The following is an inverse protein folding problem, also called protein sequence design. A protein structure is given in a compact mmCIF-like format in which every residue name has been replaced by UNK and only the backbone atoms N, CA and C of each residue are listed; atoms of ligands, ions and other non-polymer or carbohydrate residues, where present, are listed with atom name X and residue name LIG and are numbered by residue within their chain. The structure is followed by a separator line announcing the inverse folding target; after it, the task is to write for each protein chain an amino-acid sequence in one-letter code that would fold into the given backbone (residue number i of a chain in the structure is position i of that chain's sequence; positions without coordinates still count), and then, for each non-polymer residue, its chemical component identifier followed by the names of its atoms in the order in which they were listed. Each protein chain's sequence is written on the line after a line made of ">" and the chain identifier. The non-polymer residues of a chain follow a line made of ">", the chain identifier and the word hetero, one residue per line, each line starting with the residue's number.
data_IF_476529151106
#
_entry.id   IF_476529151106
#
_cell.length_a   1.000
_cell.length_b   1.000
_cell.length_c   1.000
_cell.angle_alpha   90.00
_cell.angle_beta   90.00
_cell.angle_gamma   90.00
#
_symmetry.space_group_name_H-M   'P 1'
#
loop_
_entity.id
_entity.type
_entity.pdbx_description
1 polymer ?
#
# COMPACT_ATOMS: atom_id res chain seq x y z
N UNK A 1 24.45 57.44 -20.48
CA UNK A 1 23.60 55.96 -19.16
C UNK A 1 24.83 55.38 -18.88
N UNK A 2 24.11 55.01 -17.69
CA UNK A 2 24.85 53.99 -16.90
C UNK A 2 24.25 52.77 -16.53
N UNK A 3 24.65 51.28 -17.00
CA UNK A 3 23.58 49.93 -16.95
C UNK A 3 23.14 49.63 -15.43
N UNK A 4 22.13 49.40 -16.04
CA UNK A 4 20.91 48.87 -14.58
C UNK A 4 21.93 47.00 -15.02
N UNK A 5 22.63 46.91 -13.41
CA UNK A 5 23.35 45.61 -13.54
C UNK A 5 21.74 44.91 -13.01
N UNK A 6 21.20 43.68 -13.97
CA UNK A 6 20.20 43.04 -13.67
C UNK A 6 20.78 41.69 -12.75
N UNK A 7 20.76 41.78 -11.54
CA UNK A 7 20.84 40.66 -10.50
C UNK A 7 20.35 39.12 -10.78
N UNK A 8 20.64 38.50 -11.78
CA UNK A 8 20.81 37.02 -11.75
C UNK A 8 20.04 36.96 -10.93
N UNK A 9 18.87 36.92 -10.07
CA UNK A 9 18.19 35.47 -9.04
C UNK A 9 18.60 34.17 -9.28
N UNK A 10 19.55 33.23 -8.98
CA UNK A 10 19.89 32.08 -9.00
C UNK A 10 18.73 31.52 -8.63
N UNK A 11 18.11 30.93 -9.77
CA UNK A 11 17.03 29.87 -8.99
C UNK A 11 17.83 28.92 -8.07
N UNK A 12 16.70 28.72 -6.74
CA UNK A 12 16.97 27.87 -5.68
C UNK A 12 16.78 26.60 -6.69
N UNK A 13 17.60 25.57 -6.47
CA UNK A 13 17.22 24.16 -6.74
C UNK A 13 16.16 23.52 -6.28
N UNK A 14 14.49 23.09 -6.99
CA UNK A 14 13.89 22.74 -6.85
C UNK A 14 14.04 21.34 -5.43
N UNK A 15 13.25 21.78 -4.30
CA UNK A 15 13.44 20.60 -3.26
C UNK A 15 12.70 19.23 -4.10
N UNK A 16 13.72 18.30 -3.99
CA UNK A 16 13.84 17.25 -4.74
C UNK A 16 12.48 16.45 -3.88
N UNK A 17 11.76 15.96 -4.45
CA UNK A 17 10.80 14.98 -3.82
C UNK A 17 10.92 14.05 -2.91
N UNK A 18 11.14 13.62 -1.82
CA UNK A 18 11.39 12.90 -0.93
C UNK A 18 10.95 11.19 -1.50
N UNK A 19 11.42 10.39 -1.51
CA UNK A 19 10.92 9.19 -1.50
C UNK A 19 9.69 8.72 -0.88
N UNK A 20 8.80 8.03 -1.72
CA UNK A 20 7.61 7.83 -0.85
C UNK A 20 7.97 6.71 -0.06
N UNK A 21 6.72 6.59 0.94
CA UNK A 21 6.51 5.39 1.56
C UNK A 21 5.44 4.17 1.16
N UNK A 22 6.11 3.20 0.48
CA UNK A 22 5.67 1.73 0.37
C UNK A 22 5.39 0.53 1.66
N UNK A 23 4.22 0.13 1.83
CA UNK A 23 3.91 -0.58 2.61
C UNK A 23 2.79 -1.70 2.24
N UNK A 24 2.53 -2.16 2.94
CA UNK A 24 1.21 -3.06 2.46
C UNK A 24 0.03 -2.76 2.60
N UNK A 25 -0.39 -3.47 1.48
CA UNK A 25 -1.33 -2.34 0.50
C UNK A 25 -1.17 -1.71 -0.51
N UNK A 26 0.22 -1.20 -0.73
CA UNK A 26 0.48 -0.17 -1.92
C UNK A 26 0.04 -0.86 -2.94
N UNK A 27 0.21 -0.37 -4.04
CA UNK A 27 0.61 -0.95 -5.62
C UNK A 27 0.80 -0.24 -6.51
N UNK A 28 0.98 -0.82 -7.84
CA UNK A 28 1.29 0.15 -9.07
C UNK A 28 2.72 0.18 -9.43
N UNK A 29 3.76 0.52 -10.30
CA UNK A 29 4.63 1.08 -10.88
C UNK A 29 5.64 0.84 -9.55
N UNK A 30 5.38 1.61 -8.80
CA UNK A 30 6.43 2.16 -7.64
C UNK A 30 6.84 1.05 -6.63
N UNK A 31 5.77 0.11 -6.66
CA UNK A 31 5.58 -1.47 -6.37
C UNK A 31 6.64 -2.46 -7.09
N UNK A 32 5.95 -2.82 -8.34
CA UNK A 32 6.90 -3.24 -9.31
C UNK A 32 8.09 -2.47 -9.61
N UNK A 33 8.87 -1.58 -9.43
CA UNK A 33 10.38 -0.93 -8.95
C UNK A 33 10.70 -1.58 -7.87
N UNK A 34 10.39 -1.90 -6.94
CA UNK A 34 10.93 -1.79 -5.81
C UNK A 34 11.31 -3.64 -5.46
N UNK A 35 10.14 -4.08 -6.04
CA UNK A 35 10.24 -5.54 -6.44
C UNK A 35 11.07 -6.09 -7.09
N UNK A 36 11.94 -5.56 -8.36
CA UNK A 36 12.67 -5.67 -9.29
C UNK A 36 14.22 -5.50 -8.86
N UNK A 37 13.81 -4.11 -7.77
CA UNK A 37 15.19 -3.99 -7.17
C UNK A 37 15.25 -4.37 -5.91
N UNK A 38 14.52 -5.52 -5.10
CA UNK A 38 14.93 -6.25 -4.71
C UNK A 38 15.11 -7.44 -4.87
N UNK A 39 15.16 -8.26 -5.91
CA UNK A 39 15.16 -9.10 -6.86
C UNK A 39 16.94 -8.78 -7.32
N UNK A 40 17.13 -7.29 -7.70
CA UNK A 40 18.42 -7.40 -7.57
C UNK A 40 19.40 -7.39 -6.57
N UNK A 41 19.00 -6.97 -5.50
CA UNK A 41 19.59 -7.75 -4.54
C UNK A 41 19.63 -8.60 -3.95
N UNK A 42 19.03 -9.86 -4.61
CA UNK A 42 19.25 -11.25 -4.12
C UNK A 42 17.96 -11.42 -3.78
N UNK A 43 16.96 -11.04 -3.27
CA UNK A 43 15.52 -10.93 -2.70
C UNK A 43 14.07 -11.17 -3.52
N UNK A 44 13.63 -12.76 -3.92
CA UNK A 44 13.09 -13.06 -4.89
C UNK A 44 11.58 -12.57 -4.48
N UNK A 45 10.96 -11.68 -5.75
CA UNK A 45 9.65 -11.19 -5.49
C UNK A 45 9.02 -11.81 -6.32
N UNK A 46 7.79 -11.88 -6.99
CA UNK A 46 7.04 -11.92 -7.52
C UNK A 46 6.56 -10.41 -8.26
N UNK A 47 7.34 -9.27 -9.61
CA UNK A 47 7.18 -8.34 -10.09
C UNK A 47 5.52 -7.97 -10.01
N UNK A 48 4.54 -8.00 -9.14
CA UNK A 48 3.02 -8.15 -9.70
C UNK A 48 2.68 -6.38 -9.58
N UNK A 49 3.58 -5.67 -8.46
CA UNK A 49 3.24 -4.19 -7.97
C UNK A 49 2.33 -4.42 -6.94
N UNK A 50 2.32 -5.77 -6.17
CA UNK A 50 1.23 -5.95 -4.57
C UNK A 50 2.36 -5.37 -4.02
N UNK A 51 2.49 -4.76 -2.90
CA UNK A 51 2.66 -4.87 -1.94
C UNK A 51 2.10 -5.88 -0.86
N UNK A 52 2.00 -6.74 -1.04
CA UNK A 52 1.50 -8.16 0.06
C UNK A 52 2.81 -8.65 0.58
N UNK A 53 2.48 -9.43 1.36
CA UNK A 53 3.05 -10.25 2.54
C UNK A 53 4.48 -10.44 2.04
N UNK A 54 4.81 -11.29 0.52
CA UNK A 54 5.70 -11.66 0.19
C UNK A 54 7.00 -10.54 0.13
N UNK A 55 6.41 -9.46 -0.71
CA UNK A 55 7.45 -8.00 -0.56
C UNK A 55 7.69 -7.39 0.83
N UNK A 56 6.58 -7.48 1.66
CA UNK A 56 7.13 -6.60 3.35
C UNK A 56 8.06 -7.70 3.83
N UNK A 57 8.13 -9.16 3.73
CA UNK A 57 9.35 -9.79 4.19
C UNK A 57 10.63 -9.88 3.39
N UNK A 58 10.48 -9.56 2.12
CA UNK A 58 11.77 -9.19 1.28
C UNK A 58 12.38 -7.79 1.73
N UNK A 59 11.25 -6.89 2.02
CA UNK A 59 12.01 -5.81 2.74
C UNK A 59 11.89 -5.88 3.83
N UNK A 60 12.03 -6.21 4.63
CA UNK A 60 12.68 -6.61 5.92
C UNK A 60 14.21 -7.32 5.95
N UNK A 61 13.89 -8.42 5.62
CA UNK A 61 15.20 -9.41 5.63
C UNK A 61 16.51 -8.26 4.48
N UNK A 62 15.76 -7.26 3.33
CA UNK A 62 17.16 -6.52 2.96
C UNK A 62 17.15 -5.60 3.83
N UNK A 63 16.61 -4.82 4.41
CA UNK A 63 16.78 -3.65 5.79
C UNK A 63 17.54 -4.42 6.80
N UNK A 64 17.29 -5.64 7.22
CA UNK A 64 17.91 -6.50 8.19
C UNK A 64 19.79 -6.78 7.48
N UNK A 65 19.62 -7.02 6.43
CA UNK A 65 20.72 -7.22 6.08
C UNK A 65 21.83 -6.20 5.80
N UNK A 66 21.23 -4.87 5.60
CA UNK A 66 21.59 -3.18 5.29
C UNK A 66 22.09 -2.61 6.76
N UNK A 67 21.75 -3.48 7.87
CA UNK A 67 21.34 -2.50 9.33
C UNK A 67 21.08 -1.58 9.28
N UNK A 68 19.13 -0.81 8.45
CA UNK A 68 18.47 -0.42 8.42
C UNK A 68 18.00 -0.89 9.76
N UNK A 69 16.18 -0.14 9.96
CA UNK A 69 15.27 -0.92 11.08
C UNK A 69 14.39 -1.62 9.97
N UNK A 70 14.39 -3.06 10.45
CA UNK A 70 13.24 -3.82 9.65
C UNK A 70 11.98 -4.02 10.04
N UNK A 71 11.44 -3.34 9.44
CA UNK A 71 9.82 -2.56 9.87
C UNK A 71 9.02 -3.24 9.08
N UNK A 72 9.71 -3.85 7.50
CA UNK A 72 9.28 -4.01 6.18
C UNK A 72 8.37 -2.64 5.51
N UNK A 73 8.48 -1.66 5.84
CA UNK A 73 8.46 -0.79 5.48
C UNK A 73 9.26 0.31 4.30
N UNK A 74 9.21 0.10 2.80
CA UNK A 74 9.94 0.97 1.83
C UNK A 74 9.93 2.16 2.13
N UNK A 75 10.48 3.22 3.22
CA UNK A 75 10.32 4.64 3.38
C UNK A 75 11.56 5.06 2.60
N UNK A 76 12.20 6.27 2.66
CA UNK A 76 13.30 6.61 2.06
C UNK A 76 14.48 6.68 2.69
N UNK A 77 14.61 5.74 3.87
CA UNK A 77 16.01 5.18 4.26
C UNK A 77 15.92 4.08 3.27
N UNK A 78 15.08 2.91 3.22
CA UNK A 78 15.35 1.94 2.55
C UNK A 78 15.29 1.71 1.25
N UNK A 79 14.31 3.16 0.54
CA UNK A 79 14.10 3.50 -1.55
C UNK A 79 16.02 4.09 -1.08
N UNK A 80 16.61 4.51 -0.35
CA UNK A 80 17.56 5.24 -0.94
C UNK A 80 18.69 4.44 -0.74
N UNK A 81 18.63 2.83 0.15
CA UNK A 81 19.63 1.89 -0.35
C UNK A 81 19.23 0.87 -0.76
N UNK A 82 18.05 0.72 -1.41
CA UNK A 82 17.97 -0.19 -2.86
C UNK A 82 18.20 0.03 -4.15
N UNK A 83 17.87 1.25 -4.32
CA UNK A 83 18.20 2.07 -5.54
C UNK A 83 19.95 1.98 -5.95
N UNK A 84 20.17 1.92 -6.99
CA UNK A 84 21.50 1.31 -7.57
C UNK A 84 21.32 2.56 -9.00
N UNK A 85 23.37 2.85 -9.00
CA UNK A 85 22.92 3.49 -10.54
C UNK A 85 22.56 2.72 -11.64
N UNK A 86 22.44 3.16 -12.72
CA UNK A 86 22.10 2.39 -13.87
C UNK A 86 22.40 3.51 -15.11
N UNK A 87 23.10 2.69 -16.03
CA UNK A 87 23.53 3.61 -17.57
C UNK A 87 23.31 2.50 -18.45
N UNK A 88 23.15 3.41 -19.57
CA UNK A 88 23.33 2.62 -20.93
C UNK A 88 24.27 1.76 -21.63
N UNK A 89 24.38 0.31 -21.16
CA UNK A 89 24.40 -1.44 -21.48
C UNK A 89 24.66 -1.78 -20.40
N UNK A 90 23.86 -1.73 -19.49
CA UNK A 90 23.61 -1.81 -17.85
C UNK A 90 22.24 -3.17 -18.21
N UNK A 91 21.93 -4.23 -17.59
CA UNK A 91 20.72 -4.95 -17.63
C UNK A 91 20.48 -5.64 -16.05
N UNK A 92 19.26 -6.25 -16.22
CA UNK A 92 19.27 -6.65 -14.97
C UNK A 92 17.73 -5.98 -14.52
N UNK A 93 17.22 -7.09 -13.15
CA UNK A 93 16.21 -6.15 -12.95
C UNK A 93 16.17 -4.72 -12.51
N UNK A 94 17.31 -3.94 -11.66
CA UNK A 94 17.16 -2.72 -11.45
C UNK A 94 17.22 -1.92 -12.74
N UNK A 95 17.25 -2.38 -14.09
CA UNK A 95 16.89 -2.21 -15.53
C UNK A 95 15.28 -2.13 -15.53
N UNK A 96 14.93 -3.11 -15.37
CA UNK A 96 13.21 -3.53 -15.54
C UNK A 96 12.68 -2.03 -14.47
N UNK A 97 13.17 -2.42 -13.65
CA UNK A 97 12.89 -1.02 -12.70
C UNK A 97 12.45 0.37 -12.83
N UNK A 98 13.61 0.65 -13.57
CA UNK A 98 13.67 2.00 -14.02
C UNK A 98 12.52 1.85 -15.74
N UNK A 99 12.88 1.37 -16.68
CA UNK A 99 11.69 1.06 -17.30
C UNK A 99 10.47 1.46 -16.92
N UNK A 100 10.48 0.08 -15.94
CA UNK A 100 8.64 0.23 -14.97
C UNK A 100 8.45 1.87 -15.27
N UNK A 101 9.55 2.45 -14.41
CA UNK A 101 8.84 3.68 -13.51
C UNK A 101 8.99 5.00 -14.94
N UNK A 102 10.06 4.86 -15.67
CA UNK A 102 9.71 5.35 -16.99
C UNK A 102 8.43 5.51 -17.54
N UNK A 103 7.83 4.21 -18.10
CA UNK A 103 6.76 3.80 -18.83
C UNK A 103 5.54 4.48 -17.79
N UNK A 104 5.36 4.34 -16.26
CA UNK A 104 4.44 5.28 -15.86
C UNK A 104 4.55 6.55 -15.85
N UNK A 105 5.33 7.25 -17.01
CA UNK A 105 5.77 8.71 -17.09
C UNK A 105 5.03 8.94 -18.72
N UNK A 106 4.96 7.49 -19.00
CA UNK A 106 4.72 7.81 -20.44
C UNK A 106 5.44 6.71 -21.26
N UNK A 107 7.02 6.44 -21.34
CA UNK A 107 8.07 6.25 -22.62
C UNK A 107 7.51 5.15 -23.29
N UNK A 108 6.85 4.74 -23.14
CA UNK A 108 6.29 3.80 -24.02
C UNK A 108 7.43 2.16 -24.09
N UNK A 109 8.23 2.07 -23.29
CA UNK A 109 9.30 1.04 -23.18
C UNK A 109 8.81 -0.27 -23.30
N UNK A 110 9.86 -1.12 -24.13
CA UNK A 110 9.68 -2.73 -23.26
C UNK A 110 10.47 -2.66 -22.01
N UNK A 111 9.98 -3.00 -20.68
CA UNK A 111 10.47 -3.68 -19.77
C UNK A 111 11.85 -4.83 -19.22
N UNK A 112 12.37 -5.20 -20.62
CA UNK A 112 13.31 -5.91 -20.85
C UNK A 112 14.16 -6.51 -20.08
N UNK A 113 14.67 -5.29 -19.14
CA UNK A 113 16.10 -5.07 -18.48
C UNK A 113 17.03 -5.26 -19.25
N UNK A 114 17.34 -4.75 -20.38
CA UNK A 114 17.90 -3.67 -21.06
C UNK A 114 17.99 -2.76 -21.57
N UNK A 115 19.14 -1.66 -20.86
CA UNK A 115 19.61 -0.51 -20.66
C UNK A 115 19.89 -0.29 -22.17
N UNK A 116 19.01 -0.66 -23.38
CA UNK A 116 19.49 0.56 -24.70
C UNK A 116 19.12 1.50 -24.98
N UNK A 117 19.47 2.22 -26.24
CA UNK A 117 19.23 3.11 -26.43
C UNK A 117 17.89 4.31 -26.61
N UNK A 118 16.77 3.69 -26.48
CA UNK A 118 15.62 3.69 -26.68
C UNK A 118 15.18 4.44 -24.72
N UNK A 119 15.95 3.55 -23.72
CA UNK A 119 15.89 3.98 -22.40
C UNK A 119 16.88 4.97 -22.21
N UNK A 120 18.15 4.96 -22.88
CA UNK A 120 18.53 6.18 -22.60
C UNK A 120 18.08 7.31 -23.02
N UNK A 121 17.42 7.67 -24.10
CA UNK A 121 16.70 8.39 -24.71
C UNK A 121 15.64 9.03 -23.60
N UNK A 122 14.86 7.92 -23.22
CA UNK A 122 13.73 8.14 -22.70
C UNK A 122 14.10 8.83 -20.84
N UNK A 123 15.08 8.27 -20.38
CA UNK A 123 15.69 8.69 -19.44
C UNK A 123 15.99 10.31 -19.45
N UNK A 124 16.90 10.35 -20.37
CA UNK A 124 17.43 12.10 -20.89
C UNK A 124 16.16 12.85 -20.89
N UNK A 125 14.93 12.37 -21.74
CA UNK A 125 13.56 13.29 -22.01
C UNK A 125 12.70 13.45 -20.40
N UNK A 126 12.87 12.66 -19.36
CA UNK A 126 12.16 12.49 -18.08
C UNK A 126 13.14 13.24 -17.43
N UNK A 127 14.48 13.39 -17.41
CA UNK A 127 15.79 14.11 -16.36
C UNK A 127 15.50 15.54 -16.79
N UNK A 128 15.17 16.14 -17.84
CA UNK A 128 14.91 17.40 -18.46
C UNK A 128 14.01 17.93 -18.75
N UNK A 129 12.89 16.79 -18.26
CA UNK A 129 11.56 17.52 -17.60
C UNK A 129 11.40 18.02 -16.43
N UNK A 130 12.31 17.13 -15.50
CA UNK A 130 11.93 17.65 -14.23
C UNK A 130 12.88 18.44 -13.86
N UNK A 131 13.95 19.23 -14.61
CA UNK A 131 15.13 20.20 -14.39
C UNK A 131 15.99 19.12 -14.05
N UNK A 132 16.56 18.36 -14.23
CA UNK A 132 17.29 17.19 -13.32
C UNK A 132 18.81 17.43 -14.81
N UNK A 133 20.04 16.93 -14.49
CA UNK A 133 21.32 16.89 -15.91
C UNK A 133 20.58 16.01 -16.32
N UNK A 134 20.75 15.88 -17.53
CA UNK A 134 20.17 14.91 -18.65
C UNK A 134 20.98 14.75 -19.21
N UNK A 135 22.27 13.61 -18.22
CA UNK A 135 23.21 12.40 -18.13
C UNK A 135 23.07 11.51 -18.69
N UNK A 136 21.60 10.60 -18.80
CA UNK A 136 21.43 9.73 -19.20
C UNK A 136 22.25 8.44 -18.29
N UNK A 137 22.16 9.05 -16.80
CA UNK A 137 22.47 8.10 -15.94
C UNK A 137 21.40 8.34 -14.74
N UNK A 138 20.64 7.14 -14.87
CA UNK A 138 19.67 7.15 -13.51
C UNK A 138 20.38 6.72 -11.61
N UNK A 139 21.03 7.70 -11.61
CA UNK A 139 21.32 8.05 -10.00
C UNK A 139 20.49 8.68 -9.35
N UNK A 140 21.07 8.99 -8.01
CA UNK A 140 20.27 8.83 -7.05
C UNK A 140 18.75 10.12 -6.94
N UNK A 141 19.27 10.99 -7.61
CA UNK A 141 18.42 11.73 -8.12
C UNK A 141 17.19 11.55 -9.06
N UNK A 142 17.71 10.85 -10.01
CA UNK A 142 16.68 10.33 -11.03
C UNK A 142 15.83 9.63 -10.35
N UNK A 143 16.39 8.78 -9.62
CA UNK A 143 15.58 7.81 -8.66
C UNK A 143 14.71 8.24 -7.96
N UNK A 144 15.20 9.74 -7.14
CA UNK A 144 13.91 10.44 -6.47
C UNK A 144 12.95 11.07 -6.94
N UNK A 145 12.97 11.45 -8.44
CA UNK A 145 12.22 12.10 -8.84
C UNK A 145 11.28 11.00 -9.66
N UNK A 146 11.50 9.65 -9.90
CA UNK A 146 10.84 8.81 -10.81
C UNK A 146 9.92 8.22 -9.87
N UNK A 147 10.58 7.79 -8.88
CA UNK A 147 9.53 7.65 -7.66
C UNK A 147 8.84 8.87 -7.05
N UNK A 148 7.11 8.40 -7.12
CA UNK A 148 6.47 9.33 -6.14
C UNK A 148 5.87 10.30 -6.80
N UNK A 149 6.42 10.40 -8.11
CA UNK A 149 5.30 11.20 -9.24
C UNK A 149 3.99 11.03 -9.61
N UNK A 150 3.83 9.83 -9.06
CA UNK A 150 2.72 9.04 -9.44
C UNK A 150 1.81 8.06 -8.30
N UNK A 151 2.41 8.89 -6.96
CA UNK A 151 1.99 7.54 -5.14
C UNK A 151 1.35 8.70 -4.09
N UNK A 152 0.22 8.90 -4.32
CA UNK A 152 -0.48 8.51 -2.92
C UNK A 152 -1.80 8.05 -2.51
N UNK A 153 -1.97 7.29 -2.68
CA UNK A 153 -3.14 6.30 -1.94
C UNK A 153 -2.60 5.74 -1.07
N UNK A 154 -3.51 4.98 0.35
CA UNK A 154 -3.74 3.82 0.52
C UNK A 154 -4.57 3.04 0.01
N UNK A 155 -5.35 1.92 0.49
CA UNK A 155 -6.10 1.26 -0.72
C UNK A 155 -6.66 2.39 -1.63
N UNK A 156 -7.07 2.36 -2.96
CA UNK A 156 -6.98 3.65 -3.88
C UNK A 156 -8.61 4.03 -3.52
N UNK A 157 -8.55 5.41 -3.83
CA UNK A 157 -10.30 6.31 -3.20
C UNK A 157 -10.96 5.62 -3.98
N UNK A 158 -11.11 4.40 -4.79
CA UNK A 158 -11.75 3.97 -5.48
C UNK A 158 -11.79 2.36 -5.17
N UNK A 159 -13.07 1.37 -5.86
CA UNK A 159 -13.29 0.40 -5.53
C UNK A 159 -11.96 -0.28 -7.03
N UNK A 160 -12.00 0.27 -8.10
CA UNK A 160 -11.07 0.20 -9.48
C UNK A 160 -10.08 0.26 -8.93
N UNK A 161 -9.72 0.62 -7.91
CA UNK A 161 -8.36 0.93 -7.21
C UNK A 161 -7.79 -0.24 -6.63
N UNK A 162 -8.50 -0.88 -6.01
CA UNK A 162 -8.21 -2.35 -4.94
C UNK A 162 -7.29 -2.94 -5.33
N UNK A 163 -6.69 -3.85 -4.68
CA UNK A 163 -6.03 -5.22 -5.34
C UNK A 163 -6.87 -6.09 -5.66
N UNK A 164 -6.90 -7.29 -6.32
CA UNK A 164 -7.38 -8.55 -6.04
C UNK A 164 -7.74 -9.23 -4.74
N UNK A 165 -6.55 -9.19 -3.87
CA UNK A 165 -6.73 -9.72 -2.87
C UNK A 165 -7.76 -8.65 -2.16
N UNK A 166 -7.77 -7.58 -2.12
CA UNK A 166 -8.51 -6.56 -1.49
C UNK A 166 -9.63 -6.88 -1.65
N UNK A 167 -10.28 -6.30 -2.75
CA UNK A 167 -11.28 -7.34 -3.40
C UNK A 167 -11.97 -8.62 -2.73
N UNK A 168 -11.60 -9.41 -3.05
CA UNK A 168 -11.50 -10.71 -2.30
C UNK A 168 -12.14 -10.80 -0.87
N UNK A 169 -10.97 -10.10 -0.11
CA UNK A 169 -11.53 -9.50 1.82
C UNK A 169 -12.58 -8.85 1.99
N UNK A 170 -12.86 -8.15 0.97
CA UNK A 170 -14.24 -6.85 0.85
C UNK A 170 -15.28 -8.33 0.76
N UNK A 171 -15.10 -9.04 -0.19
CA UNK A 171 -16.15 -9.52 -0.48
C UNK A 171 -16.59 -11.19 0.27
N UNK A 172 -14.97 -11.23 1.32
CA UNK A 172 -15.85 -12.08 2.51
C UNK A 172 -16.01 -11.44 3.53
N UNK A 173 -16.04 -10.38 4.23
CA UNK A 173 -16.52 -9.19 4.98
C UNK A 173 -17.64 -8.82 4.57
N UNK A 174 -17.90 -8.56 3.39
CA UNK A 174 -19.23 -8.76 2.66
C UNK A 174 -20.38 -9.26 2.95
N UNK A 175 -20.22 -10.93 2.41
CA UNK A 175 -20.24 -12.28 2.48
C UNK A 175 -20.52 -12.46 3.47
N UNK A 176 -20.28 -12.62 4.56
CA UNK A 176 -20.20 -13.10 6.20
C UNK A 176 -21.38 -12.20 6.89
N UNK A 177 -21.61 -10.65 6.86
CA UNK A 177 -22.41 -9.90 7.23
C UNK A 177 -23.75 -10.21 6.26
N UNK A 178 -23.56 -10.00 5.33
CA UNK A 178 -25.15 -10.66 4.40
C UNK A 178 -26.00 -11.94 5.21
N UNK A 179 -24.45 -13.19 5.29
CA UNK A 179 -24.97 -13.99 5.59
C UNK A 179 -25.47 -14.05 7.32
N UNK A 180 -25.26 -13.08 7.74
CA UNK A 180 -25.60 -13.23 9.44
C UNK A 180 -26.90 -11.80 9.56
N UNK A 181 -27.26 -11.34 8.48
CA UNK A 181 -28.55 -10.45 8.26
C UNK A 181 -27.81 -8.95 9.03
N UNK A 182 -26.37 -8.73 8.97
CA UNK A 182 -26.23 -7.65 9.53
C UNK A 182 -26.85 -6.69 8.17
N UNK A 183 -27.14 -5.03 8.27
CA UNK A 183 -27.62 -4.18 7.33
C UNK A 183 -26.59 -3.80 6.45
N UNK A 184 -26.42 -3.16 5.25
CA UNK A 184 -25.14 -2.55 4.75
C UNK A 184 -24.58 -1.83 5.21
N UNK A 185 -24.84 -0.47 6.42
CA UNK A 185 -24.37 0.06 7.28
C UNK A 185 -23.04 -0.32 8.02
N UNK A 186 -23.58 -1.93 8.64
CA UNK A 186 -22.52 -2.84 9.56
C UNK A 186 -21.57 -3.26 8.35
N UNK A 187 -21.68 -3.22 7.11
CA UNK A 187 -20.47 -3.49 6.09
C UNK A 187 -19.52 -2.83 6.43
N UNK A 188 -20.22 -1.50 6.00
CA UNK A 188 -19.76 0.09 5.49
C UNK A 188 -18.48 -0.51 6.80
N UNK A 189 -19.31 -0.42 8.11
CA UNK A 189 -18.23 -0.46 9.39
C UNK A 189 -17.25 -1.00 9.34
N UNK A 190 -17.38 -2.39 9.02
CA UNK A 190 -16.41 -3.86 9.05
C UNK A 190 -15.52 -3.36 7.86
N UNK A 191 -15.65 -2.89 6.84
CA UNK A 191 -14.53 -2.50 5.57
C UNK A 191 -13.54 -1.02 6.50
N UNK A 192 -14.15 -0.19 6.70
CA UNK A 192 -13.79 1.18 6.78
C UNK A 192 -12.72 0.68 8.26
N UNK A 193 -13.22 -0.30 9.25
CA UNK A 193 -12.47 -1.04 10.25
C UNK A 193 -11.12 -2.07 9.51
N UNK A 194 -11.77 -2.47 8.38
CA UNK A 194 -10.00 -3.89 7.94
C UNK A 194 -9.98 -2.73 7.36
N UNK A 195 -9.72 -1.54 6.52
CA UNK A 195 -8.80 -0.52 5.75
C UNK A 195 -8.14 0.42 6.58
N UNK A 196 -8.60 0.49 7.50
CA UNK A 196 -8.15 1.57 9.36
C UNK A 196 -6.47 0.40 9.87
N UNK A 197 -7.30 -0.91 9.99
CA UNK A 197 -6.28 -1.92 11.03
C UNK A 197 -5.25 -2.67 10.13
N UNK A 198 -5.64 -2.95 8.85
CA UNK A 198 -4.73 -3.81 7.71
C UNK A 198 -5.09 -3.23 6.38
N UNK A 199 -5.26 -1.73 6.05
CA UNK A 199 -5.49 -1.61 4.52
C UNK A 199 -6.39 -2.49 3.30
N UNK A 200 -7.34 -3.67 4.69
CA UNK A 200 -8.03 -4.86 3.76
C UNK A 200 -7.35 -5.87 3.31
N UNK A 201 -5.98 -6.11 3.55
CA UNK A 201 -5.10 -6.80 3.33
C UNK A 201 -5.10 -8.19 4.50
N UNK A 202 -5.16 -9.21 4.74
CA UNK A 202 -4.62 -10.10 6.00
C UNK A 202 -3.37 -10.33 6.14
N UNK A 203 -2.85 -9.39 6.52
CA UNK A 203 -1.85 -9.75 7.30
C UNK A 203 -1.24 -10.77 8.56
N UNK A 204 -0.16 -11.00 8.74
CA UNK A 204 0.61 -12.34 9.50
C UNK A 204 1.29 -11.21 10.57
N UNK A 205 1.16 -9.68 10.56
CA UNK A 205 1.77 -9.17 11.98
C UNK A 205 1.20 -7.61 11.71
N UNK A 206 1.69 -7.03 13.27
CA UNK A 206 0.94 -6.06 13.96
C UNK A 206 1.08 -5.76 14.81
N UNK A 207 1.10 -4.74 15.66
CA UNK A 207 1.25 -4.37 17.07
C UNK A 207 1.19 -5.68 17.89
N UNK A 208 2.49 -5.70 18.78
CA UNK A 208 2.23 -7.08 19.57
C UNK A 208 2.20 -8.44 19.00
N UNK A 209 0.54 -8.56 19.10
CA UNK A 209 0.18 -9.82 18.72
C UNK A 209 -1.22 -9.85 17.81
N UNK A 210 -1.44 -8.25 17.66
CA UNK A 210 -2.14 -8.07 16.41
C UNK A 210 -2.60 -8.94 15.16
N UNK A 211 -2.98 -9.42 14.32
CA UNK A 211 -3.13 -10.38 13.10
C UNK A 211 -4.46 -9.83 12.43
N UNK A 212 -4.33 -10.46 10.81
CA UNK A 212 -5.25 -10.51 10.36
C UNK A 212 -6.13 -9.00 9.86
N UNK A 213 -6.98 -9.19 8.90
CA UNK A 213 -7.70 -8.16 8.73
C UNK A 213 -8.40 -7.17 9.87
N UNK A 214 -8.52 -7.21 10.14
CA UNK A 214 -8.85 -6.65 11.66
C UNK A 214 -7.74 -6.28 12.92
N UNK A 215 -6.47 -6.57 12.81
CA UNK A 215 -5.48 -6.55 13.56
C UNK A 215 -6.25 -6.98 15.23
N UNK A 216 -7.39 -8.39 14.99
CA UNK A 216 -7.16 -8.33 16.23
C UNK A 216 -6.32 -9.50 17.12
N UNK A 217 -6.23 -9.57 18.22
CA UNK A 217 -5.45 -10.34 19.52
C UNK A 217 -5.84 -11.36 19.83
N UNK A 218 -4.63 -12.26 20.10
CA UNK A 218 -4.98 -13.43 20.83
C UNK A 218 -5.23 -13.67 22.46
N UNK A 219 -3.68 -12.60 22.25
CA UNK A 219 -3.90 -12.59 23.48
C UNK A 219 -5.22 -11.79 24.66
N UNK A 220 -5.92 -11.06 24.21
CA UNK A 220 -6.87 -10.18 24.05
C UNK A 220 -8.23 -11.20 23.77
N UNK A 221 -7.89 -12.55 23.62
CA UNK A 221 -9.14 -12.94 23.89
C UNK A 221 -9.96 -13.45 22.55
N UNK A 222 -9.73 -12.46 21.26
CA UNK A 222 -10.19 -12.61 20.08
C UNK A 222 -10.18 -14.20 19.53
N UNK A 223 -9.37 -14.98 19.42
CA UNK A 223 -9.47 -16.56 19.02
C UNK A 223 -7.95 -16.63 18.72
N UNK A 224 -7.78 -17.57 18.26
CA UNK A 224 -6.37 -18.37 18.59
C UNK A 224 -5.58 -17.82 17.12
N UNK A 225 -4.54 -17.94 16.95
CA UNK A 225 -3.62 -17.33 16.04
C UNK A 225 -4.20 -17.67 14.10
N UNK A 226 -5.00 -18.52 14.35
CA UNK A 226 -5.27 -19.48 13.22
C UNK A 226 -6.81 -18.83 12.67
N UNK A 227 -7.17 -18.68 14.22
CA UNK A 227 -8.62 -18.00 13.77
C UNK A 227 -8.63 -16.53 13.82
N UNK A 228 -8.22 -15.83 14.01
CA UNK A 228 -7.88 -14.22 13.87
C UNK A 228 -7.24 -13.87 12.45
N UNK A 229 -6.34 -14.98 11.63
CA UNK A 229 -6.14 -14.55 10.53
C UNK A 229 -6.80 -15.66 9.26
N UNK A 230 -8.07 -15.96 10.24
CA UNK A 230 -9.24 -16.41 8.66
C UNK A 230 -10.31 -15.51 8.76
N UNK A 231 -10.61 -14.99 7.52
CA UNK A 231 -11.09 -13.71 7.02
C UNK A 231 -12.50 -14.35 7.24
N UNK A 232 -12.70 -15.12 7.60
CA UNK A 232 -14.53 -15.54 7.70
C UNK A 232 -14.73 -15.38 9.21
N UNK A 233 -13.84 -16.04 10.12
CA UNK A 233 -13.85 -16.07 11.34
C UNK A 233 -13.25 -15.23 12.46
N UNK A 234 -12.60 -14.13 11.69
CA UNK A 234 -12.38 -12.51 12.17
C UNK A 234 -13.18 -12.10 11.88
N UNK A 235 -14.48 -12.15 10.57
CA UNK A 235 -15.45 -11.46 10.25
C UNK A 235 -16.56 -11.45 11.04
N UNK A 236 -16.59 -12.69 11.60
CA UNK A 236 -17.98 -13.12 12.10
C UNK A 236 -17.54 -12.36 13.49
N UNK A 237 -16.29 -12.85 13.91
CA UNK A 237 -15.79 -11.92 15.19
C UNK A 237 -16.41 -10.50 15.59
N UNK A 238 -15.90 -9.68 14.28
CA UNK A 238 -15.95 -8.55 14.33
C UNK A 238 -17.86 -8.33 14.46
N UNK A 239 -18.41 -8.69 13.55
CA UNK A 239 -19.52 -8.75 13.39
C UNK A 239 -20.76 -9.49 15.03
N UNK A 240 -19.81 -10.07 16.07
CA UNK A 240 -20.75 -10.44 17.26
C UNK A 240 -21.44 -11.66 16.69
N UNK A 241 -21.07 -12.37 15.65
CA UNK A 241 -21.57 -13.92 15.81
C UNK A 241 -20.46 -15.01 15.68
N UNK A 242 -19.63 -14.67 16.33
CA UNK A 242 -18.43 -15.70 16.09
C UNK A 242 -18.51 -16.44 17.92
N UNK A 243 -18.70 -17.93 17.69
CA UNK A 243 -18.57 -18.51 18.77
C UNK A 243 -17.52 -18.87 19.75
N UNK A 244 -16.08 -18.71 19.39
CA UNK A 244 -14.76 -18.89 19.64
C UNK A 244 -14.50 -18.21 20.45
N UNK A 245 -14.95 -16.58 20.61
CA UNK A 245 -14.50 -14.98 21.39
C UNK A 245 -15.82 -14.92 21.88
N UNK A 246 -15.09 -14.89 23.26
CA UNK A 246 -16.43 -14.04 24.08
C UNK A 246 -16.34 -12.12 24.01
N UNK A 247 -15.47 -11.86 23.65
CA UNK A 247 -15.62 -10.60 23.03
C UNK A 247 -16.62 -10.28 22.21
N UNK A 248 -17.61 -9.01 22.92
CA UNK A 248 -18.54 -8.19 21.84
C UNK A 248 -18.35 -7.68 20.62
N UNK A 249 -18.70 -8.13 19.68
CA UNK A 249 -18.94 -7.65 18.09
C UNK A 249 -19.71 -6.72 18.14
N UNK A 250 -19.67 -5.59 16.62
CA UNK A 250 -21.08 -4.72 16.51
C UNK A 250 -22.57 -5.08 16.59
N UNK A 251 -22.99 -6.49 16.18
CA UNK A 251 -24.41 -6.67 16.71
C UNK A 251 -25.05 -6.50 18.53
N UNK A 252 -23.53 -6.25 19.52
CA UNK A 252 -23.84 -6.36 20.35
C UNK A 252 -23.77 -5.06 21.11
N UNK A 253 -23.64 -4.00 20.54
CA UNK A 253 -23.67 -2.82 20.95
C UNK A 253 -24.83 -2.18 20.59
N UNK A 254 -25.31 -1.54 21.65
CA UNK A 254 -26.89 -1.15 21.81
C UNK A 254 -26.73 0.26 20.84
N UNK A 255 -27.86 0.46 19.98
CA UNK A 255 -27.75 1.50 19.24
C UNK A 255 -26.97 1.52 18.39
N UNK A 256 -25.94 0.99 17.56
CA UNK A 256 -25.14 0.99 16.89
C UNK A 256 -25.07 1.34 15.39
N UNK A 257 -26.33 1.22 14.73
CA UNK A 257 -27.12 1.76 13.81
C UNK A 257 -27.28 3.32 13.44
N UNK A 258 -27.47 3.55 14.63
CA UNK A 258 -27.50 5.14 14.60
C UNK A 258 -26.00 5.43 15.12
N UNK A 259 -25.05 4.81 14.81
CA UNK A 259 -23.66 5.49 15.51
C UNK A 259 -23.27 5.73 14.18
N UNK A 260 -21.99 6.83 13.90
CA UNK A 260 -21.43 7.19 12.69
C UNK A 260 -20.17 5.82 12.74
N UNK A 261 -19.75 5.91 11.11
CA UNK A 261 -18.35 4.58 11.25
C UNK A 261 -17.72 4.36 12.04
N UNK A 262 -17.14 5.78 12.12
CA UNK A 262 -16.35 5.75 13.57
C UNK A 262 -16.49 5.41 14.42
N UNK A 263 -17.56 5.31 15.07
CA UNK A 263 -18.11 5.76 16.87
C UNK A 263 -18.61 4.36 16.76
N UNK A 264 -18.91 3.49 15.63
CA UNK A 264 -19.23 2.10 15.28
C UNK A 264 -18.10 1.33 15.95
N UNK A 265 -16.95 1.54 14.64
CA UNK A 265 -15.73 0.90 14.91
C UNK A 265 -14.97 0.81 15.84
N UNK A 266 -14.42 1.88 16.78
CA UNK A 266 -14.49 2.28 17.86
C UNK A 266 -14.90 0.87 19.04
N UNK A 267 -16.25 1.70 18.96
CA UNK A 267 -16.68 0.49 19.98
C UNK A 267 -16.96 -0.75 20.03
N UNK A 268 -16.42 -1.34 18.45
CA UNK A 268 -16.21 -2.79 18.40
C UNK A 268 -14.46 -3.03 19.06
N UNK A 269 -13.31 -2.19 18.58
CA UNK A 269 -12.29 -2.05 18.53
C UNK A 269 -11.78 -1.50 19.81
N UNK A 270 -12.15 -1.06 20.45
CA UNK A 270 -11.57 0.23 21.75
C UNK A 270 -10.04 0.32 21.56
N UNK A 271 -9.99 1.32 20.17
CA UNK A 271 -8.80 1.82 19.77
C UNK A 271 -8.93 2.99 20.91
N UNK A 272 -7.60 3.80 20.72
CA UNK A 272 -7.05 5.35 21.16
C UNK A 272 -7.25 6.28 20.34
N UNK A 273 -7.95 5.95 19.51
CA UNK A 273 -7.93 7.38 18.12
C UNK A 273 -9.08 7.21 17.31
N UNK A 274 -9.93 8.06 18.07
CA UNK A 274 -11.64 8.27 17.39
C UNK A 274 -11.60 8.75 15.41
N UNK A 275 -10.81 9.57 15.14
CA UNK A 275 -10.89 9.95 13.95
C UNK A 275 -10.39 9.05 12.44
N UNK A 276 -10.01 8.06 13.56
CA UNK A 276 -8.86 7.32 12.18
C UNK A 276 -9.74 6.58 11.27
N UNK A 277 -11.13 6.17 11.25
CA UNK A 277 -12.33 5.42 10.37
C UNK A 277 -12.79 6.38 9.52
N UNK A 278 -13.03 7.20 10.12
CA UNK A 278 -13.89 8.40 8.75
C UNK A 278 -13.47 8.49 7.48
N UNK A 279 -12.38 8.58 7.36
CA UNK A 279 -11.77 8.44 6.17
C UNK A 279 -12.09 7.94 5.01
N UNK A 280 -12.14 6.33 5.65
CA UNK A 280 -12.45 5.42 4.66
C UNK A 280 -13.69 4.93 4.65
N UNK A 281 -14.69 5.79 4.81
CA UNK A 281 -16.37 5.57 4.38
C UNK A 281 -16.66 6.00 3.25
N UNK A 282 -16.01 6.71 2.45
CA UNK A 282 -16.34 6.70 1.00
C UNK A 282 -16.44 5.82 0.23
N UNK A 283 -14.76 5.22 0.71
CA UNK A 283 -14.39 4.29 -0.17
C UNK A 283 -14.79 2.40 0.26
N UNK A 284 -15.18 2.31 1.48
CA UNK A 284 -16.27 1.25 2.32
C UNK A 284 -17.43 1.39 1.16
N UNK A 285 -18.21 2.56 1.08
CA UNK A 285 -19.36 2.60 0.70
C UNK A 285 -19.35 2.32 -0.59
N UNK A 286 -18.01 2.73 -1.86
CA UNK A 286 -17.81 2.59 -3.05
C UNK A 286 -17.67 0.91 -3.49
N UNK A 287 -16.55 0.30 -2.28
CA UNK A 287 -16.83 -1.01 -2.62
C UNK A 287 -18.17 -2.12 -2.28
N UNK A 288 -19.09 -1.54 -1.23
CA UNK A 288 -20.13 -2.34 -1.31
C UNK A 288 -21.42 -1.83 -2.30
N UNK A 289 -20.97 -0.67 -2.80
CA UNK A 289 -22.11 -0.69 -4.25
C UNK A 289 -21.82 -1.32 -5.74
N UNK A 290 -20.14 -1.67 -5.25
CA UNK A 290 -19.69 -2.70 -6.34
C UNK A 290 -19.97 -4.28 -6.24
N UNK A 291 -19.90 -4.76 -4.61
CA UNK A 291 -19.52 -6.13 -4.38
C UNK A 291 -21.70 -6.58 -3.49
N UNK A 292 -21.92 -5.49 -3.56
CA UNK A 292 -23.28 -6.04 -2.47
C UNK A 292 -24.16 -6.67 -3.86
N UNK A 293 -24.05 -6.75 -5.24
CA UNK A 293 -24.89 -7.71 -6.37
C UNK A 293 -24.12 -9.13 -6.22
N UNK A 294 -22.68 -9.16 -5.54
CA UNK A 294 -22.01 -10.98 -5.73
C UNK A 294 -23.00 -11.74 -4.80
N UNK A 295 -23.23 -12.88 -5.37
CA UNK A 295 -23.98 -14.21 -4.87
C UNK A 295 -22.73 -14.36 -3.35
N UNK A 296 -23.52 -15.02 -2.00
CA UNK A 296 -22.48 -15.59 -0.87
C UNK A 296 -22.34 -16.47 -0.72
N UNK A 297 -20.59 -16.54 -0.57
CA UNK A 297 -19.71 -17.66 -0.36
C UNK A 297 -20.34 -17.97 1.35
N UNK A 298 -20.28 -19.31 0.67
CA UNK A 298 -20.99 -20.12 1.89
C UNK A 298 -20.14 -21.19 2.80
#
# INVERSE_FOLDING_TARGET
>A
MPLLALGLLGAAPAAHAAYPTLSVGSSGPDVTAVQHLLTHHGRSTAADGQYGSGTAAAVTDFQSANGLAADGVAGPATLGALVVTVRQGDSGPAVQALQVLLNARGAGLTADGAFGPATDAALRSFQSAQGLASDGIAGPQSWSALFGSGSTQPPGDTYASLSEEQKANARTIIGVGKGAGVPEQGWVVALATAMQESTLVNVTYGDRDSLGLFQQRPSQGWGTEAQVQDPVLASKAFYGVASHTPNAGLLDIAGWESLSVTEAAQAVQRSAYPDAYAKWEPLARDIVANESGTAPIG
#
